data_IF_289309740616
#
_entry.id   IF_289309740616
#
_cell.length_a   1.000
_cell.length_b   1.000
_cell.length_c   1.000
_cell.angle_alpha   90.00
_cell.angle_beta   90.00
_cell.angle_gamma   90.00
#
_symmetry.space_group_name_H-M   'P 1'
#
loop_
_entity.id
_entity.type
_entity.pdbx_description
1 polymer ?
#
# COMPACT_ATOMS: atom_id res chain seq x y z
N UNK A 1 11.94 9.12 -15.95
CA UNK A 1 12.27 9.10 -15.69
C UNK A 1 11.11 9.13 -15.36
N UNK A 2 10.41 9.07 -15.25
CA UNK A 2 9.63 9.08 -14.31
C UNK A 2 9.82 8.86 -13.15
N UNK A 3 9.34 7.81 -12.74
CA UNK A 3 9.70 8.17 -11.40
C UNK A 3 10.55 8.75 -10.20
N UNK A 4 11.14 9.38 -12.21
CA UNK A 4 12.45 9.96 -11.58
C UNK A 4 11.75 10.41 -10.33
N UNK A 5 12.61 10.75 -9.28
CA UNK A 5 12.22 11.41 -7.92
C UNK A 5 11.50 10.84 -7.13
N UNK A 6 11.03 9.59 -7.13
CA UNK A 6 9.81 8.83 -6.36
C UNK A 6 10.30 7.89 -5.52
N UNK A 7 10.31 7.85 -4.32
CA UNK A 7 11.27 7.35 -3.21
C UNK A 7 10.00 6.45 -2.02
N UNK A 8 9.89 5.10 -2.63
CA UNK A 8 8.76 4.34 -1.66
C UNK A 8 9.56 3.67 -0.22
N UNK A 9 8.55 4.35 1.00
CA UNK A 9 9.00 4.01 1.93
C UNK A 9 8.35 3.29 2.65
N UNK A 10 7.67 1.80 2.98
CA UNK A 10 7.14 1.03 3.28
C UNK A 10 7.08 0.74 5.01
N UNK A 11 5.91 1.30 5.55
CA UNK A 11 6.10 0.83 6.69
C UNK A 11 5.69 0.28 7.44
N UNK A 12 6.37 -0.88 7.84
CA UNK A 12 5.44 -2.20 8.60
C UNK A 12 5.59 -2.12 10.33
N UNK A 13 5.40 -3.18 10.54
CA UNK A 13 5.11 -3.56 12.00
C UNK A 13 4.86 -5.03 12.38
N UNK A 14 5.09 -5.28 13.73
CA UNK A 14 4.83 -6.88 14.14
C UNK A 14 4.69 -6.63 15.14
N UNK A 15 2.89 -7.19 15.72
CA UNK A 15 2.12 -7.39 14.20
C UNK A 15 1.96 -6.28 13.46
N UNK A 16 1.01 -6.51 12.01
CA UNK A 16 0.74 -5.33 11.54
C UNK A 16 -0.45 -4.96 11.44
N UNK A 17 -0.89 -4.37 11.03
CA UNK A 17 -2.24 -3.88 11.04
C UNK A 17 -2.36 -2.35 12.29
N UNK A 18 -1.08 -1.69 12.66
CA UNK A 18 -1.38 -1.15 13.09
C UNK A 18 -1.72 0.67 12.18
N UNK A 19 -2.48 1.44 12.80
CA UNK A 19 -2.75 2.81 12.06
C UNK A 19 -1.43 3.44 12.07
N UNK A 20 -1.02 4.09 10.54
CA UNK A 20 0.50 4.83 10.54
C UNK A 20 -0.61 5.92 10.19
N UNK A 21 0.17 6.98 11.53
CA UNK A 21 0.05 8.21 11.68
C UNK A 21 0.91 9.26 11.44
N UNK A 22 0.73 9.98 10.10
CA UNK A 22 1.96 10.98 9.70
C UNK A 22 1.45 12.21 10.06
N UNK A 23 2.00 12.91 10.94
CA UNK A 23 1.60 14.02 11.26
C UNK A 23 0.22 14.18 11.99
N UNK A 24 -0.39 13.58 11.91
CA UNK A 24 -1.47 13.29 13.03
C UNK A 24 -2.67 12.95 11.67
N UNK A 25 -2.18 12.62 10.78
CA UNK A 25 -2.97 12.41 9.72
C UNK A 25 -2.49 10.25 9.46
N UNK A 26 -3.89 9.45 9.28
CA UNK A 26 -4.22 8.35 9.80
C UNK A 26 -3.56 8.14 8.04
N UNK A 27 -2.68 7.47 7.36
CA UNK A 27 -2.31 6.88 6.19
C UNK A 27 -2.50 5.30 5.36
N UNK A 28 -3.25 4.76 6.51
CA UNK A 28 -3.23 3.71 6.27
C UNK A 28 -2.88 2.57 7.31
N UNK A 29 -3.20 0.98 7.40
CA UNK A 29 -2.71 0.16 7.98
C UNK A 29 -1.49 -0.51 7.69
N UNK A 30 -0.45 -0.94 8.59
CA UNK A 30 0.18 -1.14 8.31
C UNK A 30 0.07 -2.53 7.36
N UNK A 31 1.05 -3.01 6.85
CA UNK A 31 2.64 -2.29 5.70
C UNK A 31 1.46 -1.58 4.96
N UNK A 32 2.12 0.02 4.51
CA UNK A 32 1.38 0.91 4.29
C UNK A 32 2.89 1.47 2.94
N UNK A 33 2.84 1.54 2.02
CA UNK A 33 3.99 2.37 0.90
C UNK A 33 3.70 3.98 0.83
N UNK A 34 4.54 4.57 1.03
CA UNK A 34 4.18 5.93 0.63
C UNK A 34 5.26 6.52 -0.24
N UNK A 35 5.07 7.15 -0.88
CA UNK A 35 6.13 7.66 -2.11
C UNK A 35 6.21 9.06 -2.01
N UNK A 36 7.56 9.55 -2.05
CA UNK A 36 7.72 10.46 -1.52
C UNK A 36 8.94 11.39 -2.78
N UNK A 37 8.49 12.49 -3.12
CA UNK A 37 9.68 13.48 -4.22
C UNK A 37 10.77 13.39 -3.44
N UNK A 38 11.79 13.13 -4.07
CA UNK A 38 12.98 13.24 -3.70
C UNK A 38 13.96 14.36 -4.53
N UNK A 39 14.43 15.41 -4.11
CA UNK A 39 14.97 16.14 -4.86
C UNK A 39 16.27 16.55 -5.51
N UNK A 40 16.82 17.38 -6.06
CA UNK A 40 18.29 16.45 -6.66
C UNK A 40 19.37 17.04 -5.64
N UNK A 41 19.12 17.87 -5.06
CA UNK A 41 19.81 18.18 -3.69
C UNK A 41 19.82 17.24 -2.35
N UNK A 42 18.64 16.55 -2.68
CA UNK A 42 18.44 15.52 -1.27
C UNK A 42 19.36 14.38 -1.89
N UNK A 43 19.48 14.18 -3.19
CA UNK A 43 20.06 13.30 -3.56
C UNK A 43 21.47 12.93 -4.30
N UNK A 44 22.29 14.75 -4.18
CA UNK A 44 23.48 14.63 -3.97
C UNK A 44 24.13 14.77 -2.55
N UNK A 45 23.33 15.00 -1.47
CA UNK A 45 23.62 14.76 -0.16
C UNK A 45 23.74 13.50 0.45
N UNK A 46 22.81 12.42 -0.03
CA UNK A 46 22.80 11.41 -0.12
C UNK A 46 21.83 11.09 1.07
N UNK A 47 20.79 11.63 1.53
CA UNK A 47 19.64 11.86 3.03
C UNK A 47 18.91 12.57 2.33
N UNK A 48 17.55 12.15 2.91
CA UNK A 48 16.09 13.25 2.77
C UNK A 48 15.50 12.93 4.39
N UNK A 49 14.84 13.95 4.95
CA UNK A 49 13.87 13.66 5.90
C UNK A 49 12.34 14.10 5.35
N UNK A 50 11.93 13.61 6.08
CA UNK A 50 10.19 13.42 5.42
C UNK A 50 9.28 13.96 6.97
N UNK A 51 8.43 13.94 7.19
CA UNK A 51 7.57 14.57 8.35
C UNK A 51 7.57 13.05 9.38
N UNK A 52 7.41 13.69 10.72
CA UNK A 52 7.47 12.78 11.66
C UNK A 52 6.20 11.11 10.89
N UNK A 53 6.23 10.10 11.42
CA UNK A 53 5.35 9.52 11.36
C UNK A 53 5.41 8.13 12.32
N UNK A 54 4.55 7.37 13.13
CA UNK A 54 4.53 6.57 14.24
C UNK A 54 3.43 5.54 13.93
N UNK A 55 3.98 4.08 14.63
CA UNK A 55 2.73 3.11 14.33
C UNK A 55 1.94 3.24 15.92
N UNK A 56 0.62 3.22 15.37
CA UNK A 56 -0.27 3.13 16.68
C UNK A 56 -1.55 1.67 16.54
N UNK A 57 -1.41 1.07 17.46
CA UNK A 57 -1.94 -0.58 17.10
C UNK A 57 -2.88 -0.26 17.96
N UNK A 58 -4.34 -1.01 17.50
CA UNK A 58 -5.69 -0.75 17.85
C UNK A 58 -5.69 -0.77 19.40
N UNK A 59 -4.86 -1.30 20.19
CA UNK A 59 -4.87 -1.58 21.75
C UNK A 59 -3.86 0.00 22.04
N UNK A 60 -4.05 0.81 21.71
CA UNK A 60 -3.48 2.04 21.57
C UNK A 60 -2.25 2.32 22.06
N UNK A 61 -1.29 1.29 21.78
CA UNK A 61 0.31 1.51 22.03
C UNK A 61 0.72 2.35 20.49
N UNK A 62 2.12 2.83 21.24
CA UNK A 62 2.41 3.88 19.81
C UNK A 62 3.64 3.41 19.54
N UNK A 63 4.62 3.58 18.34
CA UNK A 63 6.19 3.92 18.72
C UNK A 63 6.61 4.42 16.82
N UNK A 64 7.34 5.33 17.27
CA UNK A 64 7.55 6.52 16.29
C UNK A 64 8.65 6.03 15.03
N UNK A 65 8.52 5.93 14.35
CA UNK A 65 9.07 5.69 12.69
C UNK A 65 10.56 6.98 13.23
N UNK A 66 12.21 6.55 12.38
CA UNK A 66 12.92 7.25 12.27
C UNK A 66 12.44 8.30 10.85
N UNK A 67 12.68 9.40 10.80
CA UNK A 67 12.16 10.36 9.88
C UNK A 67 13.61 10.60 8.85
N UNK A 68 14.43 9.66 8.78
CA UNK A 68 15.76 10.21 8.41
C UNK A 68 16.35 9.08 7.34
N UNK A 69 16.09 9.13 6.20
CA UNK A 69 16.42 8.11 5.39
C UNK A 69 17.81 8.79 4.23
N UNK A 70 18.67 7.39 4.49
CA UNK A 70 19.90 6.95 3.74
C UNK A 70 19.64 6.92 2.02
N UNK A 71 20.30 7.81 1.36
CA UNK A 71 20.03 7.53 0.20
C UNK A 71 21.08 6.49 -0.95
N UNK A 72 22.17 6.92 -0.10
CA UNK A 72 23.18 5.64 -0.64
C UNK A 72 23.12 4.51 0.08
N UNK A 73 22.18 4.07 1.15
CA UNK A 73 22.38 2.74 1.44
C UNK A 73 20.82 2.27 0.95
N UNK A 74 20.05 2.84 0.87
CA UNK A 74 18.77 2.66 -0.06
C UNK A 74 18.38 3.05 -0.98
N UNK A 75 18.54 3.07 -2.30
CA UNK A 75 18.79 4.30 -3.53
C UNK A 75 17.33 4.09 -3.94
N UNK A 76 16.69 2.62 -3.59
CA UNK A 76 15.63 2.58 -4.31
C UNK A 76 13.96 2.88 -3.82
N UNK A 77 14.23 2.74 -2.04
CA UNK A 77 13.14 2.44 -1.49
C UNK A 77 13.50 1.85 -0.16
N UNK A 78 12.89 2.07 0.67
CA UNK A 78 13.06 1.31 1.93
C UNK A 78 11.69 0.50 2.49
N UNK A 79 12.56 -0.37 3.40
CA UNK A 79 11.18 -0.80 4.26
C UNK A 79 11.46 -0.89 5.42
N UNK A 80 10.59 -0.34 6.76
CA UNK A 80 10.98 0.19 7.94
C UNK A 80 9.72 -1.08 9.35
N UNK A 81 10.73 -1.77 9.79
CA UNK A 81 9.67 -2.86 10.60
C UNK A 81 9.64 -2.53 12.15
N UNK A 82 8.92 -1.94 12.47
CA UNK A 82 8.59 -1.76 13.82
C UNK A 82 8.44 -2.99 14.91
N UNK A 83 8.71 -3.19 15.90
CA UNK A 83 8.08 -3.95 16.75
C UNK A 83 7.38 -3.47 17.69
N UNK A 84 6.76 -4.06 18.08
CA UNK A 84 5.59 -3.54 19.04
C UNK A 84 5.93 -3.36 20.45
N UNK A 85 6.03 -2.00 20.98
CA UNK A 85 6.37 -2.28 22.65
C UNK A 85 5.74 -3.22 23.42
N UNK A 86 6.43 -3.51 24.46
CA UNK A 86 5.54 -4.42 25.43
C UNK A 86 4.44 -3.68 26.07
N UNK A 87 3.73 -4.41 26.71
CA UNK A 87 2.31 -3.89 27.44
C UNK A 87 0.80 -4.66 26.84
N UNK A 88 0.23 -4.48 27.58
CA UNK A 88 -1.48 -4.93 27.03
C UNK A 88 -2.18 -5.00 26.15
N UNK A 89 -3.12 -5.42 25.71
CA UNK A 89 -3.38 -6.03 24.26
C UNK A 89 -2.64 -6.41 23.10
N UNK A 90 -1.71 -7.19 23.42
CA UNK A 90 -0.82 -7.93 21.90
C UNK A 90 -1.82 -8.99 21.67
N UNK A 91 -3.07 -9.28 22.14
CA UNK A 91 -3.75 -10.66 21.29
C UNK A 91 -4.95 -9.65 21.01
N UNK A 92 -4.91 -8.64 20.88
CA UNK A 92 -6.16 -7.79 20.39
C UNK A 92 -5.02 -6.60 19.13
N UNK A 93 -4.13 -6.70 19.42
CA UNK A 93 -3.04 -6.28 17.88
C UNK A 93 -2.81 -7.41 17.12
N UNK A 94 -2.67 -8.56 17.58
CA UNK A 94 -2.66 -9.77 16.73
C UNK A 94 -3.18 -9.50 16.27
N UNK A 95 -4.76 -9.91 16.41
CA UNK A 95 -6.37 -10.14 15.75
C UNK A 95 -6.98 -9.14 14.76
N UNK A 96 -6.30 -8.10 15.50
CA UNK A 96 -6.40 -6.44 14.22
C UNK A 96 -5.65 -7.18 12.86
N UNK A 97 -4.72 -7.79 13.44
CA UNK A 97 -3.23 -7.82 12.42
C UNK A 97 -4.51 -8.44 10.90
N UNK A 98 -4.62 -9.86 11.67
CA UNK A 98 -5.94 -10.79 10.67
C UNK A 98 -6.42 -9.92 10.26
N UNK A 99 -7.72 -8.80 10.56
CA UNK A 99 -8.46 -8.38 10.27
C UNK A 99 -8.09 -7.44 9.17
N UNK A 100 -7.08 -7.00 9.33
CA UNK A 100 -6.51 -6.25 8.02
C UNK A 100 -6.19 -7.06 6.99
N UNK A 101 -5.57 -7.83 6.86
CA UNK A 101 -5.04 -8.58 6.18
C UNK A 101 -6.34 -9.63 5.08
N UNK A 102 -7.39 -9.53 5.75
CA UNK A 102 -8.68 -10.06 5.53
C UNK A 102 -9.32 -9.17 4.40
N UNK A 103 -9.24 -7.82 5.43
CA UNK A 103 -10.21 -6.61 4.25
C UNK A 103 -8.78 -6.68 3.13
N UNK A 104 -7.71 -6.21 3.23
CA UNK A 104 -7.04 -6.37 2.20
C UNK A 104 -6.98 -7.44 0.98
N UNK A 105 -6.88 -8.54 1.42
CA UNK A 105 -6.84 -9.46 0.52
C UNK A 105 -8.28 -9.60 -0.24
N UNK A 106 -9.73 -9.64 0.54
CA UNK A 106 -10.86 -8.84 -0.14
C UNK A 106 -10.93 -8.05 -1.43
N UNK A 107 -10.38 -6.56 -0.80
CA UNK A 107 -10.16 -5.68 -1.41
C UNK A 107 -9.04 -6.10 -3.33
N UNK A 108 -8.68 -6.72 -2.91
CA UNK A 108 -7.41 -7.23 -4.19
C UNK A 108 -8.46 -7.83 -5.05
N UNK A 109 -8.95 -9.12 -4.22
CA UNK A 109 -9.74 -10.09 -4.79
C UNK A 109 -10.92 -9.21 -5.40
N UNK A 110 -11.64 -8.59 -5.49
CA UNK A 110 -12.79 -7.68 -5.96
C UNK A 110 -12.36 -7.01 -7.10
N UNK A 111 -11.27 -6.35 -6.95
CA UNK A 111 -10.65 -5.80 -7.86
C UNK A 111 -10.25 -6.60 -9.33
N UNK A 112 -9.70 -7.98 -8.72
CA UNK A 112 -9.25 -8.51 -9.70
C UNK A 112 -10.75 -9.52 -10.62
N UNK A 113 -11.63 -9.62 -9.77
CA UNK A 113 -12.84 -9.91 -10.15
C UNK A 113 -13.45 -8.72 -11.14
N UNK A 114 -13.77 -7.58 -10.81
CA UNK A 114 -13.89 -6.45 -11.73
C UNK A 114 -12.91 -6.00 -12.90
N UNK A 115 -12.21 -6.56 -12.88
CA UNK A 115 -11.57 -6.04 -14.01
C UNK A 115 -11.39 -7.01 -14.96
N UNK A 116 -11.82 -8.88 -14.35
CA UNK A 116 -12.18 -9.77 -15.14
C UNK A 116 -13.19 -9.62 -16.27
N UNK A 117 -14.39 -9.52 -15.21
CA UNK A 117 -16.05 -9.37 -15.84
C UNK A 117 -15.19 -8.19 -16.52
N UNK A 118 -15.09 -6.77 -16.64
CA UNK A 118 -14.78 -5.49 -17.58
C UNK A 118 -14.10 -6.17 -19.03
N UNK A 119 -13.39 -6.97 -18.52
CA UNK A 119 -12.09 -7.67 -19.83
C UNK A 119 -13.32 -8.29 -20.89
N UNK A 120 -13.84 -9.16 -20.19
CA UNK A 120 -15.14 -10.52 -20.69
C UNK A 120 -15.94 -9.64 -21.63
N UNK A 121 -16.36 -8.28 -20.90
CA UNK A 121 -17.33 -7.74 -21.60
C UNK A 121 -16.79 -7.07 -23.14
N UNK A 122 -15.78 -6.59 -22.75
CA UNK A 122 -15.09 -6.03 -23.71
C UNK A 122 -15.14 -7.36 -24.89
N UNK A 123 -14.51 -8.06 -24.91
CA UNK A 123 -14.40 -9.39 -25.64
C UNK A 123 -15.70 -9.53 -26.18
N UNK A 124 -16.68 -9.79 -26.00
CA UNK A 124 -18.34 -10.02 -26.41
C UNK A 124 -18.72 -8.47 -26.96
N UNK A 125 -18.49 -7.80 -26.66
CA UNK A 125 -18.98 -6.35 -27.65
C UNK A 125 -18.10 -6.09 -29.49
N UNK A 126 -16.61 -6.74 -29.03
CA UNK A 126 -15.69 -7.05 -30.17
C UNK A 126 -16.45 -7.91 -31.45
N UNK A 127 -16.95 -9.05 -30.31
CA UNK A 127 -17.10 -10.11 -31.59
C UNK A 127 -18.27 -9.98 -31.75
N UNK A 128 -19.05 -9.25 -31.81
CA UNK A 128 -20.57 -8.95 -31.99
C UNK A 128 -20.75 -8.01 -33.16
N UNK A 129 -20.42 -8.03 -33.78
CA UNK A 129 -20.11 -7.38 -35.05
C UNK A 129 -21.04 -8.48 -35.53
N UNK A 130 -21.69 -8.54 -34.94
CA UNK A 130 -22.25 -9.03 -34.97
C UNK A 130 -22.26 -9.68 -35.97
N UNK A 131 -23.26 -10.36 -36.14
CA UNK A 131 -23.75 -11.20 -37.00
C UNK A 131 -25.02 -11.47 -36.42
N UNK A 132 -25.70 -11.87 -36.10
CA UNK A 132 -26.52 -12.27 -35.83
C UNK A 132 -26.16 -13.16 -36.18
N UNK A 133 -26.61 -13.76 -36.65
CA UNK A 133 -26.94 -14.73 -37.34
C UNK A 133 -27.21 -15.49 -36.55
N UNK A 134 -27.47 -15.88 -37.58
CA UNK A 134 -28.57 -16.60 -37.00
C UNK A 134 -29.26 -16.31 -35.52
N UNK A 135 -29.20 -15.57 -35.86
CA UNK A 135 -29.65 -15.42 -34.70
C UNK A 135 -28.88 -15.32 -33.33
N UNK A 136 -28.41 -14.49 -33.96
CA UNK A 136 -27.43 -14.06 -32.73
C UNK A 136 -26.10 -13.74 -32.83
N UNK A 137 -26.32 -13.19 -33.39
CA UNK A 137 -25.48 -12.47 -33.33
C UNK A 137 -24.76 -12.23 -32.75
N UNK A 138 -23.79 -12.08 -33.37
CA UNK A 138 -22.78 -12.16 -33.01
C UNK A 138 -22.49 -10.72 -32.33
N UNK A 139 -22.10 -10.81 -33.34
CA UNK A 139 -21.36 -9.80 -33.54
C UNK A 139 -20.83 -9.46 -33.27
N UNK A 140 -20.44 -9.33 -33.91
CA UNK A 140 -19.48 -8.87 -33.15
C UNK A 140 -19.06 -7.74 -33.28
#
# INVERSE_FOLDING_TARGET
LAGCGSYGITYNTVPQGASLICKGQHEGYTPTTLNYDVDSDSKKRGYFSTIPCKARWVSGIQKDYDNFWDLEEFPDGVMRTLQRPDGDGYSQDAEFALKVQGMKYQRESASAARDAANSAANAINRTVVCNTIAGYTICN
#
